data_IF_253143420407
#
_entry.id   IF_253143420407
#
_cell.length_a   1.000
_cell.length_b   1.000
_cell.length_c   1.000
_cell.angle_alpha   90.00
_cell.angle_beta   90.00
_cell.angle_gamma   90.00
#
_symmetry.space_group_name_H-M   'P 1'
#
loop_
_entity.id
_entity.type
_entity.pdbx_description
1 polymer ?
#
# COMPACT_ATOMS: atom_id res chain seq x y z
N UNK A 1 -2.69 18.33 15.98
CA UNK A 1 -1.61 17.55 15.45
C UNK A 1 -1.63 16.16 16.06
N UNK A 2 -1.67 17.09 17.78
CA UNK A 2 -1.66 15.31 18.73
C UNK A 2 -2.58 14.31 18.69
N UNK A 3 -3.58 14.69 18.56
CA UNK A 3 -4.68 13.52 18.03
C UNK A 3 -4.60 12.50 16.85
N UNK A 4 -4.36 13.16 15.92
CA UNK A 4 -4.30 12.79 14.22
C UNK A 4 -2.54 11.74 14.40
N UNK A 5 -1.61 12.10 15.37
CA UNK A 5 -0.59 11.41 15.49
C UNK A 5 -0.57 10.15 16.43
N UNK A 6 -1.79 10.92 17.53
CA UNK A 6 -1.73 9.35 18.27
C UNK A 6 -2.55 8.43 17.66
N UNK A 7 -3.70 8.70 16.74
CA UNK A 7 -4.14 7.88 15.85
C UNK A 7 -3.09 6.77 14.69
N UNK A 8 -2.49 7.72 14.29
CA UNK A 8 -1.55 6.61 13.25
C UNK A 8 -0.59 5.80 13.92
N UNK A 9 -0.28 6.34 15.22
CA UNK A 9 0.98 5.37 15.97
C UNK A 9 0.30 4.14 15.98
N UNK A 10 -1.04 3.41 16.34
CA UNK A 10 -1.72 2.48 16.13
C UNK A 10 -1.32 1.49 15.27
N UNK A 11 -1.10 2.52 14.14
CA UNK A 11 -0.90 1.67 12.66
C UNK A 11 0.55 1.30 12.14
N UNK A 12 1.17 2.16 13.06
CA UNK A 12 2.80 2.15 12.24
C UNK A 12 3.97 0.68 12.65
N UNK A 13 4.53 0.03 11.52
CA UNK A 13 5.38 -0.94 11.72
C UNK A 13 6.83 -0.58 11.63
N UNK A 14 7.75 -0.93 12.22
CA UNK A 14 8.92 -0.60 12.51
C UNK A 14 9.00 -1.49 10.81
N UNK A 15 10.34 -1.29 10.36
CA UNK A 15 10.96 -2.01 9.22
C UNK A 15 12.43 -1.69 9.38
N UNK A 16 13.06 -3.31 8.63
CA UNK A 16 14.43 -3.35 8.99
C UNK A 16 15.25 -2.39 7.35
N UNK A 17 16.22 -2.48 7.22
CA UNK A 17 16.90 -2.10 6.42
C UNK A 17 16.59 -2.67 4.39
N UNK A 18 15.89 -3.73 4.56
CA UNK A 18 15.30 -4.17 3.14
C UNK A 18 14.33 -3.99 2.76
N UNK A 19 13.19 -2.95 3.87
CA UNK A 19 12.09 -2.75 4.19
C UNK A 19 10.91 -4.06 4.37
N UNK A 20 11.25 -5.16 5.15
CA UNK A 20 10.47 -5.94 5.57
C UNK A 20 10.40 -5.55 7.27
N UNK A 21 9.01 -5.94 7.85
CA UNK A 21 9.07 -5.34 9.13
C UNK A 21 9.46 -6.19 9.90
N UNK A 22 10.13 -5.70 11.37
CA UNK A 22 10.62 -5.60 12.26
C UNK A 22 9.97 -6.22 13.60
N UNK A 23 10.43 -6.37 14.36
CA UNK A 23 9.83 -6.42 16.07
C UNK A 23 10.69 -5.54 17.08
N UNK A 24 11.67 -4.75 16.22
CA UNK A 24 12.34 -3.71 16.78
C UNK A 24 11.17 -2.39 17.25
N UNK A 25 11.73 -1.78 18.47
CA UNK A 25 10.77 -0.86 18.95
C UNK A 25 10.47 0.23 18.10
N UNK A 26 9.61 0.79 17.93
CA UNK A 26 9.47 2.46 17.58
C UNK A 26 9.76 3.06 18.45
N UNK A 27 10.75 4.30 18.12
CA UNK A 27 11.31 5.38 19.10
C UNK A 27 10.15 6.01 19.41
N UNK A 28 10.41 7.17 20.25
CA UNK A 28 9.38 7.91 20.90
C UNK A 28 8.30 8.84 19.71
N UNK A 29 9.19 9.22 18.93
CA UNK A 29 8.60 9.81 17.56
C UNK A 29 9.10 9.35 16.34
N UNK A 30 8.63 8.20 16.04
CA UNK A 30 8.41 7.85 14.60
C UNK A 30 8.61 8.15 13.02
N UNK A 31 7.46 8.95 13.57
CA UNK A 31 7.46 9.78 12.13
C UNK A 31 7.99 11.72 12.35
N UNK A 32 8.82 11.26 13.78
CA UNK A 32 9.58 12.89 13.36
C UNK A 32 10.67 12.62 12.17
N UNK A 33 10.52 14.09 11.67
CA UNK A 33 11.34 14.42 10.33
C UNK A 33 10.58 13.99 8.91
N UNK A 34 9.40 13.30 8.61
CA UNK A 34 8.81 12.93 7.99
C UNK A 34 7.51 13.95 7.78
N UNK A 35 7.57 13.75 6.09
CA UNK A 35 6.68 15.15 5.65
C UNK A 35 5.48 14.44 4.43
N UNK A 36 5.87 13.25 4.51
CA UNK A 36 4.86 12.38 2.91
C UNK A 36 4.39 11.00 3.77
N UNK A 37 3.47 10.74 3.02
CA UNK A 37 3.23 9.42 2.91
C UNK A 37 3.07 9.23 1.43
N UNK A 38 3.47 7.56 1.24
CA UNK A 38 2.59 7.23 0.39
C UNK A 38 2.27 6.02 0.06
N UNK A 39 0.73 6.23 -0.02
CA UNK A 39 -0.30 4.98 0.14
C UNK A 39 -0.22 4.01 -1.05
N UNK A 40 0.14 3.04 -1.27
CA UNK A 40 0.15 1.96 -1.93
C UNK A 40 -0.68 1.14 -1.94
N UNK A 41 -0.52 0.14 -3.09
CA UNK A 41 -1.64 -1.33 -3.09
C UNK A 41 -0.50 -1.86 -4.64
N UNK A 42 -0.97 -2.85 -4.70
CA UNK A 42 -0.27 -3.93 -5.21
C UNK A 42 -1.46 -5.07 -5.72
N UNK A 43 -1.23 -5.68 -7.28
CA UNK A 43 -1.94 -6.63 -7.41
C UNK A 43 -0.75 -7.81 -7.48
N UNK A 44 -1.04 -9.00 -7.07
CA UNK A 44 0.23 -9.68 -7.15
C UNK A 44 -0.41 -11.34 -8.03
N UNK A 45 0.03 -12.14 -8.26
CA UNK A 45 -0.60 -13.51 -8.51
C UNK A 45 -0.09 -14.95 -7.75
N UNK A 46 -0.48 -14.72 -6.40
CA UNK A 46 -0.60 -15.50 -5.12
C UNK A 46 0.02 -14.69 -4.46
N UNK A 47 -0.35 -15.46 -3.26
CA UNK A 47 0.57 -14.91 -1.57
C UNK A 47 1.77 -15.29 -1.70
N UNK A 48 2.20 -15.92 -1.93
CA UNK A 48 4.16 -15.86 -1.91
C UNK A 48 4.59 -15.52 -2.80
N UNK A 49 5.81 -14.23 -2.06
CA UNK A 49 6.68 -13.10 -2.57
C UNK A 49 7.85 -13.90 -3.68
N UNK A 50 8.13 -15.60 -2.84
CA UNK A 50 9.23 -16.33 -3.68
C UNK A 50 8.67 -16.64 -5.04
N UNK A 51 7.48 -16.55 -4.70
CA UNK A 51 6.74 -17.96 -5.89
C UNK A 51 6.24 -17.18 -6.95
N UNK A 52 5.74 -16.24 -6.87
CA UNK A 52 4.35 -15.44 -7.32
C UNK A 52 5.24 -13.92 -7.56
N UNK A 53 4.32 -13.15 -8.43
CA UNK A 53 4.78 -11.95 -9.47
C UNK A 53 3.95 -10.79 -9.24
N UNK A 54 4.40 -9.47 -8.97
CA UNK A 54 3.51 -8.33 -9.15
C UNK A 54 3.18 -8.29 -10.19
N UNK A 55 1.90 -8.03 -10.46
CA UNK A 55 1.13 -7.67 -11.79
C UNK A 55 0.75 -6.91 -12.14
N UNK A 56 0.53 -5.41 -10.60
CA UNK A 56 0.03 -4.13 -11.03
C UNK A 56 1.07 -3.80 -9.23
N UNK A 57 1.24 -2.55 -9.63
CA UNK A 57 1.72 -1.27 -8.88
C UNK A 57 0.74 0.07 -8.85
N UNK A 58 0.42 0.40 -7.45
CA UNK A 58 -0.19 1.56 -7.54
C UNK A 58 0.14 2.34 -6.27
N UNK A 59 0.41 3.59 -6.44
CA UNK A 59 0.80 4.48 -5.32
C UNK A 59 0.11 5.92 -5.47
N UNK A 60 -0.11 6.77 -4.09
CA UNK A 60 -0.59 8.14 -4.11
C UNK A 60 0.43 8.32 -3.12
N UNK A 61 1.21 9.74 -3.26
CA UNK A 61 1.81 10.43 -2.55
C UNK A 61 0.70 11.74 -1.89
N UNK A 62 1.14 12.19 -0.63
CA UNK A 62 0.22 12.77 -0.30
C UNK A 62 1.23 13.51 0.81
N UNK A 63 0.67 14.50 1.38
CA UNK A 63 1.64 15.53 2.65
C UNK A 63 1.24 14.57 3.72
N UNK A 64 1.70 14.33 4.44
CA UNK A 64 1.28 14.14 6.33
C UNK A 64 0.90 15.30 6.77
N UNK A 65 1.65 16.76 6.72
CA UNK A 65 1.07 17.75 7.18
C UNK A 65 -0.03 18.02 6.28
N UNK A 66 -0.89 19.17 6.78
CA UNK A 66 -2.01 19.82 5.97
C UNK A 66 -3.11 19.18 5.57
N UNK A 67 -3.80 17.81 6.12
CA UNK A 67 -4.96 17.25 6.03
C UNK A 67 -4.63 16.08 4.72
N UNK A 68 -3.22 15.41 4.69
CA UNK A 68 -3.07 14.37 3.40
C UNK A 68 -3.21 15.09 2.09
N UNK A 69 -2.83 16.43 1.78
CA UNK A 69 -3.25 17.10 0.14
C UNK A 69 -1.95 16.08 -0.40
N UNK A 70 -2.82 15.32 -1.74
CA UNK A 70 -2.05 14.83 -2.74
C UNK A 70 -1.06 15.55 -3.12
N UNK A 71 0.07 15.07 -3.90
CA UNK A 71 0.93 15.68 -4.23
C UNK A 71 1.11 15.24 -6.02
N UNK A 72 1.45 13.34 -5.61
CA UNK A 72 1.41 12.96 -7.39
C UNK A 72 0.91 11.17 -6.73
N UNK A 73 0.20 10.80 -7.96
CA UNK A 73 -0.29 9.41 -7.69
C UNK A 73 0.38 8.85 -9.48
N UNK A 74 0.73 7.20 -9.03
CA UNK A 74 1.39 6.41 -10.27
C UNK A 74 1.13 5.24 -10.29
N UNK A 75 0.73 4.62 -11.61
CA UNK A 75 0.53 3.34 -11.14
C UNK A 75 1.01 2.73 -12.33
N UNK A 76 1.17 1.29 -12.87
CA UNK A 76 1.57 0.48 -13.94
C UNK A 76 1.30 -1.23 -13.63
N UNK A 77 0.69 -1.53 -14.75
CA UNK A 77 1.02 -3.52 -15.37
C UNK A 77 2.32 -3.40 -15.05
N UNK A 78 2.18 -4.88 -14.58
CA UNK A 78 4.60 -5.31 -14.29
C UNK A 78 4.17 -6.46 -15.34
N UNK A 79 4.80 -7.14 -16.13
CA UNK A 79 5.05 -7.81 -17.29
C UNK A 79 5.22 -9.16 -16.49
N UNK A 80 4.62 -9.63 -15.87
CA UNK A 80 5.12 -11.27 -15.44
C UNK A 80 6.20 -11.88 -16.51
N UNK A 81 6.90 -12.59 -15.94
CA UNK A 81 7.90 -13.68 -16.31
C UNK A 81 7.98 -15.30 -16.32
N UNK A 82 6.50 -15.66 -14.95
CA UNK A 82 6.59 -17.05 -14.77
C UNK A 82 4.75 -17.13 -14.51
N UNK A 83 4.45 -16.59 -14.78
CA UNK A 83 2.97 -16.70 -14.98
C UNK A 83 2.61 -17.85 -14.99
N UNK A 84 3.21 -19.13 -15.25
CA UNK A 84 2.48 -20.49 -15.21
C UNK A 84 2.31 -20.64 -13.80
N UNK A 85 3.49 -20.06 -13.00
CA UNK A 85 2.68 -20.45 -11.15
C UNK A 85 2.16 -19.33 -10.78
N UNK A 86 1.40 -18.87 -11.37
CA UNK A 86 0.30 -17.63 -10.85
C UNK A 86 -0.65 -19.14 -10.46
N UNK A 87 -1.63 -18.31 -9.52
CA UNK A 87 -3.01 -18.83 -8.99
C UNK A 87 -3.92 -18.50 -9.94
N UNK A 88 -4.53 -19.15 -10.24
CA UNK A 88 -5.75 -18.91 -11.13
C UNK A 88 -6.94 -18.35 -10.59
N UNK A 89 -6.85 -17.98 -9.41
CA UNK A 89 -7.93 -17.53 -8.41
C UNK A 89 -7.22 -15.95 -8.43
N UNK A 90 -5.99 -15.58 -8.52
CA UNK A 90 -5.75 -14.18 -8.27
C UNK A 90 -5.91 -13.75 -9.87
N UNK A 91 -5.25 -14.26 -10.67
CA UNK A 91 -5.43 -13.93 -12.56
C UNK A 91 -6.67 -13.47 -13.21
N UNK A 92 -7.81 -14.17 -12.00
CA UNK A 92 -8.97 -13.85 -12.67
C UNK A 92 -9.77 -12.55 -11.83
N UNK A 93 -9.04 -12.37 -10.27
CA UNK A 93 -9.41 -11.07 -9.50
C UNK A 93 -8.83 -9.63 -10.37
N UNK A 94 -7.57 -10.30 -10.85
CA UNK A 94 -6.67 -9.04 -11.44
C UNK A 94 -7.57 -8.76 -12.80
N UNK A 95 -8.04 -9.66 -13.33
CA UNK A 95 -8.60 -10.21 -14.71
C UNK A 95 -7.21 -9.74 -15.58
N UNK A 96 -6.31 -10.63 -15.24
CA UNK A 96 -5.14 -11.05 -16.18
C UNK A 96 -5.67 -11.30 -17.32
N UNK A 97 -5.11 -10.61 -18.59
CA UNK A 97 -4.65 -11.70 -19.90
C UNK A 97 -3.36 -10.73 -20.65
N UNK A 98 -2.86 -11.74 -21.43
CA UNK A 98 -1.95 -11.21 -22.32
C UNK A 98 -2.11 -10.23 -23.03
N UNK A 99 -3.84 -9.99 -23.54
CA UNK A 99 -4.03 -8.68 -24.30
C UNK A 99 -3.62 -7.33 -23.47
N UNK A 100 -4.37 -7.42 -21.99
CA UNK A 100 -4.23 -6.29 -21.26
C UNK A 100 -3.61 -6.02 -20.92
N UNK A 101 -2.24 -7.10 -20.64
CA UNK A 101 -0.71 -6.52 -20.23
C UNK A 101 0.40 -6.70 -21.26
N UNK A 102 -0.37 -6.54 -22.41
CA UNK A 102 0.75 -6.48 -23.68
C UNK A 102 1.55 -4.60 -23.76
N UNK A 103 1.28 -3.83 -22.70
CA UNK A 103 1.53 -2.40 -22.96
C UNK A 103 2.21 -2.25 -21.30
N UNK A 104 2.49 -3.48 -20.74
CA UNK A 104 2.94 -3.51 -19.24
C UNK A 104 4.46 -3.11 -19.16
N UNK A 105 4.96 -3.07 -18.23
CA UNK A 105 6.41 -2.36 -17.50
C UNK A 105 6.82 -3.86 -17.28
N UNK A 106 8.29 -4.11 -17.55
CA UNK A 106 9.23 -4.99 -16.96
C UNK A 106 9.49 -4.16 -15.63
N UNK A 107 9.43 -5.33 -14.14
CA UNK A 107 9.66 -5.25 -13.20
C UNK A 107 10.34 -4.10 -12.24
N UNK A 108 11.77 -4.21 -12.90
CA UNK A 108 12.73 -3.22 -12.40
C UNK A 108 12.19 -1.55 -12.97
N UNK A 109 12.00 -1.56 -14.01
CA UNK A 109 11.59 -0.10 -14.26
C UNK A 109 10.39 0.24 -13.92
N UNK A 110 9.27 -0.33 -13.60
CA UNK A 110 8.32 -0.53 -12.71
C UNK A 110 8.29 0.01 -11.51
N UNK A 111 8.95 -0.88 -10.41
CA UNK A 111 9.74 -0.71 -9.02
C UNK A 111 10.69 0.43 -8.70
N UNK A 112 11.84 0.88 -10.16
CA UNK A 112 12.39 2.18 -9.95
C UNK A 112 11.33 3.40 -10.12
N UNK A 113 10.02 3.53 -11.06
CA UNK A 113 9.26 4.58 -10.96
C UNK A 113 8.23 4.79 -9.32
N UNK A 114 7.97 3.97 -9.23
CA UNK A 114 7.46 3.65 -7.85
C UNK A 114 8.28 4.15 -6.39
N UNK A 115 9.47 3.63 -6.82
CA UNK A 115 10.68 3.97 -5.98
C UNK A 115 11.00 5.58 -5.47
N UNK A 116 10.75 6.14 -6.85
CA UNK A 116 11.08 7.65 -7.24
C UNK A 116 10.00 8.69 -7.05
N UNK A 117 8.57 7.87 -7.05
CA UNK A 117 7.87 8.76 -6.43
C UNK A 117 7.61 8.68 -5.32
N UNK A 118 7.41 7.41 -4.41
CA UNK A 118 7.46 7.75 -2.83
C UNK A 118 8.75 7.81 -1.85
N UNK A 119 9.53 8.20 -2.35
CA UNK A 119 11.30 7.95 -2.11
C UNK A 119 11.02 9.12 -0.95
N UNK A 120 11.64 8.24 0.39
CA UNK A 120 11.76 8.78 1.71
C UNK A 120 10.71 9.32 2.32
N UNK A 121 8.80 8.87 1.87
CA UNK A 121 8.29 9.01 2.63
C UNK A 121 7.63 7.91 3.44
N UNK A 122 6.66 7.75 3.98
CA UNK A 122 6.38 6.74 5.09
C UNK A 122 5.05 5.90 4.35
N UNK A 123 5.66 4.68 3.30
CA UNK A 123 4.92 3.98 2.94
C UNK A 123 3.53 3.17 3.91
N UNK A 124 2.47 3.14 3.11
CA UNK A 124 0.92 3.23 3.98
C UNK A 124 0.26 2.57 3.17
N UNK A 125 -0.76 1.54 3.26
CA UNK A 125 -1.79 0.50 2.99
C UNK A 125 -2.66 -0.33 3.60
N UNK A 126 -3.36 -0.72 3.03
CA UNK A 126 -4.92 -1.78 3.72
C UNK A 126 -4.27 -2.36 3.71
N UNK A 127 -4.09 -3.31 5.17
CA UNK A 127 -3.36 -4.73 5.80
C UNK A 127 -2.04 -4.65 4.84
N UNK A 128 -1.28 -3.66 4.80
CA UNK A 128 -0.04 -3.20 4.11
C UNK A 128 1.31 -4.71 4.34
N UNK A 129 1.13 -5.57 5.11
CA UNK A 129 1.85 -6.57 5.26
C UNK A 129 2.51 -7.62 3.88
N UNK A 130 1.48 -7.68 3.33
CA UNK A 130 1.68 -8.48 1.75
C UNK A 130 2.52 -7.53 0.86
N UNK A 131 2.05 -6.27 0.94
CA UNK A 131 2.63 -5.59 -0.37
C UNK A 131 3.59 -5.26 0.22
N UNK A 132 4.38 -5.15 1.65
CA UNK A 132 5.64 -4.98 1.77
C UNK A 132 6.32 -5.80 1.58
N UNK A 133 6.18 -7.56 1.71
CA UNK A 133 6.61 -8.57 1.66
C UNK A 133 6.84 -8.71 -0.03
N UNK A 134 6.30 -8.17 -0.93
CA UNK A 134 6.38 -8.11 -2.20
C UNK A 134 7.45 -6.90 -2.55
N UNK A 135 7.21 -5.94 -2.12
CA UNK A 135 8.23 -5.01 -2.29
C UNK A 135 9.57 -5.27 -2.05
N UNK A 136 9.74 -6.06 -0.62
CA UNK A 136 10.96 -6.02 -0.50
C UNK A 136 11.53 -7.40 -1.16
N UNK A 137 10.95 -8.25 -1.31
CA UNK A 137 11.33 -9.22 -1.98
C UNK A 137 12.40 -8.93 -3.80
N UNK A 138 10.94 -7.66 -4.27
CA UNK A 138 11.44 -7.07 -5.69
C UNK A 138 12.34 -6.13 -5.26
N UNK A 139 12.72 -5.45 -4.15
CA UNK A 139 14.00 -4.65 -4.29
C UNK A 139 15.08 -5.89 -4.33
N UNK A 140 15.02 -7.08 -3.57
CA UNK A 140 16.53 -8.04 -3.15
C UNK A 140 16.67 -8.41 -4.87
N UNK A 141 15.62 -8.95 -5.42
CA UNK A 141 15.62 -9.34 -6.51
C UNK A 141 16.35 -8.87 -7.55
N UNK A 142 16.14 -7.17 -7.40
CA UNK A 142 16.73 -6.38 -8.54
C UNK A 142 18.11 -5.85 -7.80
N UNK A 143 18.44 -6.09 -6.84
CA UNK A 143 19.88 -5.71 -6.24
C UNK A 143 19.20 -3.86 -5.90
N UNK A 144 18.50 -3.69 -5.26
CA UNK A 144 18.22 -2.14 -5.02
C UNK A 144 18.26 -1.99 -3.20
N UNK A 145 18.71 -0.98 -2.91
CA UNK A 145 18.02 -0.54 -1.48
C UNK A 145 16.57 -0.38 -1.27
N UNK A 146 16.19 -0.24 -0.46
CA UNK A 146 14.56 0.02 0.26
C UNK A 146 14.44 1.26 0.08
N UNK A 147 13.97 2.13 -0.49
CA UNK A 147 14.16 3.89 -0.99
C UNK A 147 12.79 4.58 0.03
N UNK A 148 11.93 3.71 0.94
CA UNK A 148 11.11 4.33 1.59
C UNK A 148 11.59 5.01 3.07
N UNK A 149 10.89 5.38 3.62
CA UNK A 149 11.32 5.52 5.60
C UNK A 149 11.31 3.87 6.02
N UNK A 150 12.08 4.18 7.14
CA UNK A 150 12.61 3.03 7.80
C UNK A 150 11.00 2.59 8.76
N UNK A 151 9.43 3.30 8.37
CA UNK A 151 8.21 2.90 9.41
C UNK A 151 7.59 2.75 8.11
N UNK A 152 6.39 1.81 8.05
CA UNK A 152 5.07 1.72 7.34
C UNK A 152 3.99 2.05 8.31
N UNK A 153 2.36 2.24 7.35
CA UNK A 153 1.26 2.67 8.56
C UNK A 153 0.34 1.92 7.67
N UNK A 154 -0.43 0.95 8.65
CA UNK A 154 -1.42 -0.01 8.05
C UNK A 154 -2.60 0.71 8.14
N UNK A 155 -3.37 1.08 7.09
CA UNK A 155 -4.31 1.85 7.76
C UNK A 155 -5.40 1.32 7.93
N UNK A 156 -5.42 -0.14 7.70
CA UNK A 156 -6.78 -0.83 8.12
C UNK A 156 -6.72 -1.11 9.72
N UNK A 157 -6.03 -0.93 10.57
CA UNK A 157 -5.66 -1.34 11.91
C UNK A 157 -6.31 0.26 12.65
N UNK A 158 -5.80 1.34 11.54
CA UNK A 158 -6.42 2.82 11.98
C UNK A 158 -7.95 2.78 12.06
N UNK A 159 -8.53 2.37 10.26
CA UNK A 159 -9.51 2.43 10.37
C UNK A 159 -10.66 1.07 11.60
N UNK A 160 -9.68 0.25 11.56
CA UNK A 160 -10.57 -0.68 12.84
C UNK A 160 -10.75 -0.02 14.13
N UNK A 161 -9.28 1.11 14.64
CA UNK A 161 -9.98 1.50 15.75
C UNK A 161 -10.45 2.71 15.68
N UNK A 162 -10.75 3.39 14.91
CA UNK A 162 -11.86 4.55 14.64
C UNK A 162 -13.44 3.92 14.26
N UNK A 163 -13.55 2.63 13.95
CA UNK A 163 -14.40 2.30 12.96
C UNK A 163 -15.69 1.82 14.17
N UNK A 164 -14.70 1.61 15.63
CA UNK A 164 -15.60 0.55 16.41
C UNK A 164 -15.58 -0.74 16.00
N UNK A 165 -15.67 -1.67 17.15
CA UNK A 165 -15.60 -2.97 16.62
C UNK A 165 -16.81 -3.66 17.47
N UNK A 166 -17.85 -3.52 15.75
CA UNK A 166 -18.96 -4.58 16.25
C UNK A 166 -19.29 -5.51 15.47
N UNK A 167 -18.34 -5.35 14.09
CA UNK A 167 -18.24 -5.61 13.09
C UNK A 167 -17.50 -7.12 13.15
N UNK A 168 -18.05 -8.12 12.33
CA UNK A 168 -17.47 -9.51 12.28
C UNK A 168 -15.59 -9.32 11.28
N UNK A 169 -15.03 -9.53 11.64
CA UNK A 169 -13.21 -9.36 11.21
C UNK A 169 -13.53 -9.79 9.76
N UNK A 170 -13.91 -10.55 9.36
CA UNK A 170 -14.22 -10.85 8.29
C UNK A 170 -14.91 -10.08 7.05
N UNK A 171 -15.72 -9.09 7.68
CA UNK A 171 -16.26 -8.30 6.76
C UNK A 171 -15.76 -6.53 6.50
N UNK A 172 -14.23 -6.78 7.67
CA UNK A 172 -14.03 -5.32 7.75
C UNK A 172 -12.75 -5.80 6.40
N UNK A 173 -13.03 -5.51 5.16
CA UNK A 173 -12.02 -5.35 4.10
C UNK A 173 -12.60 -4.08 3.16
N UNK A 174 -11.34 -3.44 2.79
CA UNK A 174 -11.52 -2.49 1.75
C UNK A 174 -12.54 -1.75 1.59
N UNK A 175 -13.25 -3.01 0.61
CA UNK A 175 -14.51 -2.25 -0.75
C UNK A 175 -15.50 -2.23 0.68
N UNK A 176 -15.69 -2.89 1.84
CA UNK A 176 -16.90 -2.82 3.03
C UNK A 176 -16.75 -1.69 3.36
N UNK A 177 -15.01 -0.93 3.78
CA UNK A 177 -15.18 0.13 4.42
C UNK A 177 -15.40 1.55 3.89
N UNK A 178 -14.63 1.64 2.34
CA UNK A 178 -14.83 2.26 1.40
C UNK A 178 -16.56 2.47 1.51
N UNK A 179 -17.28 1.70 0.68
CA UNK A 179 -18.91 1.71 0.63
C UNK A 179 -19.56 2.72 1.91
N UNK A 180 -19.01 2.07 3.30
CA UNK A 180 -19.83 2.73 4.37
C UNK A 180 -19.16 4.20 4.77
N UNK A 181 -18.02 4.01 3.87
CA UNK A 181 -17.91 6.04 4.72
C UNK A 181 -18.04 6.48 3.13
N UNK A 182 -19.05 6.26 2.54
CA UNK A 182 -19.20 6.52 1.17
C UNK A 182 -18.16 7.12 -0.40
N UNK A 183 -17.27 6.43 0.05
CA UNK A 183 -15.95 6.68 -0.88
C UNK A 183 -16.49 5.72 -2.51
N UNK A 184 -16.11 6.58 -3.32
CA UNK A 184 -16.80 5.46 -4.25
C UNK A 184 -15.29 5.01 -5.40
N UNK A 185 -15.67 3.89 -5.53
CA UNK A 185 -14.41 3.01 -6.46
C UNK A 185 -14.46 3.08 -7.51
N UNK A 186 -13.91 3.38 -8.52
CA UNK A 186 -13.43 3.13 -10.00
C UNK A 186 -12.90 2.72 -9.83
N UNK A 187 -12.57 1.09 -10.63
CA UNK A 187 -12.12 0.31 -11.23
C UNK A 187 -11.33 -0.37 -10.17
N UNK A 188 -12.22 -1.30 -9.49
CA UNK A 188 -11.96 -2.09 -8.34
C UNK A 188 -11.33 -3.55 -8.87
N UNK A 189 -9.93 -3.81 -7.94
CA UNK A 189 -9.11 -4.96 -8.24
C UNK A 189 -8.33 -4.49 -9.78
N UNK A 190 -7.69 -2.70 -9.29
CA UNK A 190 -6.88 -1.98 -9.95
C UNK A 190 -5.83 -1.71 -8.78
N UNK A 191 -4.47 -1.92 -9.02
CA UNK A 191 -3.90 -1.66 -7.55
C UNK A 191 -3.73 -0.10 -7.73
N UNK A 192 -3.62 1.06 -8.61
CA UNK A 192 -3.71 2.45 -8.56
C UNK A 192 -5.40 2.68 -7.92
N UNK A 193 -6.23 2.25 -8.14
CA UNK A 193 -7.64 2.46 -7.85
C UNK A 193 -8.04 1.73 -6.14
N UNK A 194 -7.39 0.76 -5.36
CA UNK A 194 -7.34 0.75 -4.38
C UNK A 194 -6.52 1.15 -3.39
N UNK A 195 -5.04 1.86 -4.13
CA UNK A 195 -4.57 3.01 -3.39
C UNK A 195 -5.18 4.04 -3.19
N UNK A 196 -5.67 4.59 -4.15
CA UNK A 196 -6.84 5.61 -3.77
C UNK A 196 -7.96 5.49 -3.12
N UNK A 197 -8.58 4.44 -2.96
CA UNK A 197 -9.48 4.18 -1.85
C UNK A 197 -9.05 4.17 -0.77
N UNK A 198 -7.91 3.46 -0.22
CA UNK A 198 -7.46 3.48 0.97
C UNK A 198 -7.10 4.97 1.16
N UNK A 199 -6.27 5.96 0.73
CA UNK A 199 -5.99 6.96 1.12
C UNK A 199 -7.25 7.94 0.82
N UNK A 200 -8.35 7.76 0.46
CA UNK A 200 -9.28 8.41 0.51
C UNK A 200 -10.15 8.06 1.77
N UNK A 201 -10.60 6.94 2.34
CA UNK A 201 -10.24 6.30 3.79
C UNK A 201 -9.30 7.16 4.66
N UNK A 202 -8.16 7.12 4.62
CA UNK A 202 -7.45 8.21 5.53
C UNK A 202 -7.64 9.29 5.75
N UNK A 203 -7.82 10.40 4.62
CA UNK A 203 -8.50 11.71 4.54
C UNK A 203 -9.58 11.69 5.62
N UNK A 204 -10.61 11.19 5.05
CA UNK A 204 -11.92 10.97 5.45
C UNK A 204 -12.41 10.42 7.53
N UNK A 205 -11.29 9.47 7.54
CA UNK A 205 -11.21 8.89 9.00
C UNK A 205 -10.27 10.60 10.06
N UNK A 206 -9.45 11.19 9.11
CA UNK A 206 -8.64 12.10 9.53
C UNK A 206 -9.61 13.26 10.16
N UNK A 207 -10.37 13.77 8.99
CA UNK A 207 -11.22 14.45 8.90
C UNK A 207 -12.52 14.45 9.85
N UNK A 208 -12.93 12.93 10.48
CA UNK A 208 -13.90 12.93 11.26
C UNK A 208 -12.67 12.65 12.52
N UNK A 209 -11.80 12.53 12.54
CA UNK A 209 -10.79 12.62 14.37
C UNK A 209 -10.89 14.13 14.93
N UNK A 210 -11.46 14.64 14.43
CA UNK A 210 -11.16 16.96 14.59
C UNK A 210 -12.05 17.56 14.47
#
# INVERSE_FOLDING_TARGET
MDTLLALLREGLRPLGPSGAPTTDPLGDDPLSGQTSLFVIDLEMSGPNPREHEVLELGGVRARLAQGFAEEVSWGSRVRPRHIGNAELSALKVVGYSVKAWRNALELEPAFLKLADTGEGAVIAGWGINGDLAFLSETARRIGKSWPFAPVALDIQTVARKLLKPGERVDRFNLGHVADRLGIGRMGEHSALADAYATYDILVKLAAEAF
#
